data_IF_234254042764
#
_entry.id   IF_234254042764
#
_cell.length_a   1.000
_cell.length_b   1.000
_cell.length_c   1.000
_cell.angle_alpha   90.00
_cell.angle_beta   90.00
_cell.angle_gamma   90.00
#
_symmetry.space_group_name_H-M   'P 1'
#
loop_
_entity.id
_entity.type
_entity.pdbx_description
1 polymer ?
#
# COMPACT_ATOMS: atom_id res chain seq x y z
N UNK A 1 -0.45 -18.72 19.04
CA UNK A 1 1.01 -19.07 18.25
C UNK A 1 1.65 -19.77 19.26
N UNK A 2 2.02 -20.66 19.21
CA UNK A 2 2.94 -21.33 20.74
C UNK A 2 4.21 -21.20 20.57
N UNK A 3 4.69 -20.67 19.57
CA UNK A 3 6.30 -20.16 19.39
C UNK A 3 6.27 -18.51 19.21
N UNK A 4 6.40 -17.75 20.50
CA UNK A 4 6.90 -16.06 20.58
C UNK A 4 7.84 -15.71 20.00
N UNK A 5 8.63 -16.27 19.62
CA UNK A 5 9.92 -16.13 18.61
C UNK A 5 9.40 -15.83 17.07
N UNK A 6 9.18 -17.31 17.06
CA UNK A 6 8.41 -16.72 15.68
C UNK A 6 6.91 -15.83 15.17
N UNK A 7 6.68 -15.43 16.57
CA UNK A 7 5.32 -14.58 16.31
C UNK A 7 5.55 -12.90 16.24
N UNK A 8 6.99 -12.71 17.17
CA UNK A 8 7.66 -11.73 16.75
C UNK A 8 8.09 -11.22 15.54
N UNK A 9 9.29 -12.19 15.16
CA UNK A 9 9.49 -11.82 13.77
C UNK A 9 8.36 -11.79 12.43
N UNK A 10 7.22 -12.36 12.72
CA UNK A 10 6.37 -12.52 11.69
C UNK A 10 5.39 -10.65 11.93
N UNK A 11 5.52 -10.51 13.10
CA UNK A 11 5.10 -8.93 13.42
C UNK A 11 5.93 -7.59 13.04
N UNK A 12 7.62 -8.00 12.86
CA UNK A 12 8.38 -7.42 12.68
C UNK A 12 8.80 -7.13 11.18
N UNK A 13 8.29 -8.17 10.29
CA UNK A 13 8.32 -8.38 8.72
C UNK A 13 7.17 -8.06 8.38
N UNK A 14 5.83 -7.58 8.98
CA UNK A 14 4.99 -7.33 8.61
C UNK A 14 4.62 -5.42 8.89
N UNK A 15 5.18 -5.30 10.08
CA UNK A 15 5.82 -3.54 9.65
C UNK A 15 6.66 -3.15 8.47
N UNK A 16 7.38 -4.03 8.24
CA UNK A 16 8.35 -3.11 7.02
C UNK A 16 7.21 -3.41 6.04
N UNK A 17 6.08 -4.31 5.76
CA UNK A 17 5.44 -4.46 4.69
C UNK A 17 4.44 -3.27 4.81
N UNK A 18 3.91 -2.44 5.70
CA UNK A 18 3.28 -1.52 5.88
C UNK A 18 3.85 -0.08 5.48
N UNK A 19 5.33 -0.45 6.11
CA UNK A 19 5.79 1.17 6.13
C UNK A 19 6.32 1.13 3.97
N UNK A 20 6.64 -0.04 3.55
CA UNK A 20 6.74 -0.03 1.82
C UNK A 20 5.22 0.14 1.63
N UNK A 21 4.20 0.18 2.06
CA UNK A 21 2.80 0.09 1.38
C UNK A 21 2.59 1.60 1.65
N UNK A 22 3.21 2.48 2.63
CA UNK A 22 2.65 3.89 2.77
C UNK A 22 3.65 4.48 1.61
N UNK A 23 5.07 3.78 1.34
CA UNK A 23 5.98 4.15 0.48
C UNK A 23 5.13 4.30 -1.18
N UNK A 24 4.90 3.43 -1.33
CA UNK A 24 3.88 3.15 -2.65
C UNK A 24 2.92 4.36 -3.17
N UNK A 25 2.36 4.08 -1.71
CA UNK A 25 1.29 4.97 -1.65
C UNK A 25 1.49 6.40 -2.03
N UNK A 26 2.72 6.88 -1.67
CA UNK A 26 3.37 8.39 -2.05
C UNK A 26 3.89 8.09 -3.52
N UNK A 27 4.79 7.11 -4.34
CA UNK A 27 4.73 6.68 -5.83
C UNK A 27 3.87 7.14 -6.52
N UNK A 28 2.58 6.53 -5.75
CA UNK A 28 1.24 6.46 -7.00
C UNK A 28 0.87 7.82 -6.48
N UNK A 29 0.43 8.39 -5.83
CA UNK A 29 0.06 9.66 -5.92
C UNK A 29 0.71 10.57 -6.37
N UNK A 30 2.22 10.65 -6.74
CA UNK A 30 3.40 11.56 -6.94
C UNK A 30 3.10 11.03 -8.74
N UNK A 31 2.92 10.21 -9.23
CA UNK A 31 2.62 9.63 -10.42
C UNK A 31 1.07 9.98 -10.96
N UNK A 32 0.08 10.36 -10.04
CA UNK A 32 -1.27 10.93 -10.70
C UNK A 32 -1.02 12.28 -10.56
N UNK A 33 -0.43 13.27 -9.56
CA UNK A 33 -0.22 14.47 -10.02
C UNK A 33 0.27 14.72 -11.66
N UNK A 34 1.40 14.06 -11.76
CA UNK A 34 1.91 13.93 -13.43
C UNK A 34 1.08 13.86 -14.29
N UNK A 35 0.30 12.81 -13.86
CA UNK A 35 -1.10 12.60 -15.06
C UNK A 35 -1.74 13.47 -14.96
N UNK A 36 -2.30 14.21 -14.26
CA UNK A 36 -3.45 15.50 -14.39
C UNK A 36 -2.73 16.81 -14.81
N UNK A 37 -1.36 16.89 -14.43
CA UNK A 37 -0.49 18.19 -14.94
C UNK A 37 0.02 18.22 -16.19
N UNK A 38 -0.37 17.59 -16.95
CA UNK A 38 -0.20 17.03 -18.75
C UNK A 38 -1.43 17.53 -19.33
N UNK A 39 -2.60 17.49 -18.31
CA UNK A 39 -3.49 17.92 -19.45
C UNK A 39 -3.30 19.38 -19.92
N UNK A 40 -2.39 20.32 -20.20
CA UNK A 40 -2.13 21.49 -20.95
C UNK A 40 -1.94 21.04 -22.43
N UNK A 41 -2.15 19.77 -23.41
CA UNK A 41 -1.63 19.95 -24.96
C UNK A 41 -1.64 18.52 -25.38
N UNK A 42 -2.15 17.15 -24.62
CA UNK A 42 -2.30 16.02 -24.85
C UNK A 42 -3.58 15.25 -24.59
N UNK A 43 -3.72 14.80 -25.76
CA UNK A 43 -4.78 13.64 -25.71
C UNK A 43 -4.53 12.94 -24.27
N UNK A 44 -5.68 12.95 -23.13
CA UNK A 44 -5.60 12.25 -21.61
C UNK A 44 -4.77 10.52 -22.43
N UNK A 45 -3.93 9.98 -21.93
CA UNK A 45 -4.08 8.50 -21.80
C UNK A 45 -4.70 7.67 -20.70
N UNK A 46 -6.33 8.09 -21.44
CA UNK A 46 -7.58 7.04 -20.47
C UNK A 46 -6.75 5.87 -20.08
N UNK A 47 -6.30 5.26 -20.81
CA UNK A 47 -5.57 3.79 -20.57
C UNK A 47 -5.01 3.78 -19.42
N UNK A 48 -3.18 4.37 -19.88
CA UNK A 48 -2.81 4.70 -18.37
C UNK A 48 -3.23 5.35 -17.23
N UNK A 49 -3.90 6.24 -17.48
CA UNK A 49 -4.64 6.38 -16.21
C UNK A 49 -5.77 5.62 -15.54
N UNK A 50 -6.17 4.76 -16.14
CA UNK A 50 -7.19 3.84 -15.33
C UNK A 50 -6.44 2.74 -15.04
N UNK A 51 -5.17 2.19 -15.47
CA UNK A 51 -4.00 1.40 -15.01
C UNK A 51 -3.82 2.21 -13.60
N UNK A 52 -3.31 3.54 -13.61
CA UNK A 52 -2.73 3.93 -12.38
C UNK A 52 -3.85 4.07 -11.24
N UNK A 53 -5.11 3.93 -11.27
CA UNK A 53 -6.21 4.39 -10.85
C UNK A 53 -6.51 2.96 -10.34
N UNK A 54 -6.26 1.51 -11.07
CA UNK A 54 -6.65 0.37 -10.95
C UNK A 54 -5.82 0.13 -9.64
N UNK A 55 -4.07 0.41 -9.76
CA UNK A 55 -3.22 -0.03 -8.96
C UNK A 55 -3.67 0.70 -7.99
N UNK A 56 -3.97 2.14 -7.26
CA UNK A 56 -4.15 2.87 -6.59
C UNK A 56 -5.41 2.40 -5.61
N UNK A 57 -6.30 1.60 -6.10
CA UNK A 57 -7.37 1.25 -5.10
C UNK A 57 -7.01 -0.17 -4.81
N UNK A 58 -6.12 -1.06 -5.37
CA UNK A 58 -5.52 -2.25 -5.06
C UNK A 58 -4.93 -1.56 -3.67
N UNK A 59 -3.60 -1.00 -3.82
CA UNK A 59 -3.02 -0.21 -3.01
C UNK A 59 -3.14 -0.07 -1.37
N UNK A 60 -5.19 -0.02 -1.59
CA UNK A 60 -5.82 0.88 -0.52
C UNK A 60 -6.02 -0.70 0.40
N UNK A 61 -6.27 -1.48 -0.71
CA UNK A 61 -7.29 -2.70 0.07
C UNK A 61 -5.88 -3.58 0.81
N UNK A 62 -4.73 -3.73 -0.45
CA UNK A 62 -3.46 -3.62 1.26
C UNK A 62 -3.17 -3.39 1.54
N UNK A 63 -2.84 -2.09 2.00
CA UNK A 63 -2.91 -1.28 3.59
C UNK A 63 -3.90 -1.66 4.16
N UNK A 64 -5.08 -1.65 4.06
CA UNK A 64 -6.34 -2.19 5.44
C UNK A 64 -6.01 -3.47 5.44
N UNK A 65 -5.44 -4.63 4.78
CA UNK A 65 -5.58 -5.92 5.10
C UNK A 65 -4.08 -5.88 5.88
N UNK A 66 -3.32 -5.24 5.54
CA UNK A 66 -2.04 -5.16 6.55
C UNK A 66 -2.32 -4.58 7.78
N UNK A 67 -2.81 -3.48 7.77
CA UNK A 67 -3.34 -2.96 9.15
C UNK A 67 -4.25 -3.59 10.28
N UNK A 68 -5.05 -4.61 9.11
CA UNK A 68 -5.89 -5.33 10.21
C UNK A 68 -5.04 -6.38 10.94
N UNK A 69 -4.36 -7.43 9.44
CA UNK A 69 -3.17 -7.98 10.17
C UNK A 69 -2.23 -7.77 11.00
N UNK A 70 -1.85 -6.49 11.51
CA UNK A 70 -0.88 -5.88 12.31
C UNK A 70 -1.52 -5.79 13.64
N UNK A 71 -3.20 -5.31 13.49
CA UNK A 71 -4.11 -5.24 14.92
C UNK A 71 -3.85 -6.58 15.46
N UNK A 72 -4.18 -7.66 14.62
CA UNK A 72 -4.27 -9.05 15.12
C UNK A 72 -3.14 -9.98 15.42
N UNK A 73 -1.84 -9.48 14.59
CA UNK A 73 -0.80 -9.79 15.51
C UNK A 73 -0.16 -8.86 16.83
N UNK A 74 -0.46 -8.23 16.74
CA UNK A 74 0.11 -6.91 17.84
C UNK A 74 -1.21 -7.73 19.25
N UNK A 75 -2.20 -7.92 19.11
CA UNK A 75 -3.27 -8.56 20.18
C UNK A 75 -2.84 -9.85 20.49
N UNK A 76 -2.13 -10.78 19.79
CA UNK A 76 -1.33 -12.05 19.96
C UNK A 76 0.04 -12.14 20.77
N UNK A 77 0.76 -11.18 20.42
CA UNK A 77 2.34 -10.81 21.23
C UNK A 77 2.06 -9.73 22.25
N UNK A 78 0.86 -9.76 22.54
CA UNK A 78 0.68 -8.70 24.18
C UNK A 78 -0.61 -9.60 24.74
#
# INVERSE_FOLDING_TARGET
MENQKALKEILEQTKKIDENNFNNTQYLNSISMLLASNDLGSTKDEELSKKFEELNNKMEDINKLTSSLLDQLSRRHN
#
